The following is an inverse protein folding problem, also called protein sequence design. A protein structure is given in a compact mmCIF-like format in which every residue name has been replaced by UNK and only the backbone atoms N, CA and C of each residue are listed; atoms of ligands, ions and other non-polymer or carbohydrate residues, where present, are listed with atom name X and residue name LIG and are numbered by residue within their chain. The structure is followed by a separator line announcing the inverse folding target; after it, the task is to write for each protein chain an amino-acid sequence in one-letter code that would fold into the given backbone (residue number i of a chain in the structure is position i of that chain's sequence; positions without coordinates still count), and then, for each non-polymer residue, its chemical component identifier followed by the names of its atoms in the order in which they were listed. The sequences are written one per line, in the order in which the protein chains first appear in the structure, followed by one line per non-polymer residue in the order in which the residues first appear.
data_IF_319454751717
#
_entry.id   IF_319454751717
#
_cell.length_a   1.000
_cell.length_b   1.000
_cell.length_c   1.000
_cell.angle_alpha   90.00
_cell.angle_beta   90.00
_cell.angle_gamma   90.00
#
_symmetry.space_group_name_H-M   'P 1'
#
loop_
_entity.id
_entity.type
_entity.pdbx_description
1 polymer ?
#
# COMPACT_ATOMS: atom_id res chain seq x y z
N UNK A 1 9.19 21.04 7.61
CA UNK A 1 7.93 20.31 7.73
C UNK A 1 8.69 19.39 5.73
N UNK A 2 9.22 18.15 6.32
CA UNK A 2 8.78 17.36 5.20
C UNK A 2 7.80 17.33 3.77
N UNK A 3 8.16 17.48 2.83
CA UNK A 3 7.05 17.70 1.71
C UNK A 3 6.08 15.73 1.72
N UNK A 4 6.20 14.85 2.10
CA UNK A 4 5.45 13.95 2.16
C UNK A 4 4.80 13.87 3.23
N UNK A 5 5.43 14.41 4.21
CA UNK A 5 4.53 14.76 5.47
C UNK A 5 3.35 15.56 5.57
N UNK A 6 4.05 16.76 4.40
CA UNK A 6 3.04 17.40 4.15
C UNK A 6 1.46 16.59 3.65
N UNK A 7 1.96 16.01 2.58
CA UNK A 7 1.39 15.31 1.92
C UNK A 7 0.63 13.97 2.53
N UNK A 8 0.71 13.63 3.54
CA UNK A 8 -0.06 12.55 4.29
C UNK A 8 -1.09 13.29 5.56
N UNK A 9 -0.61 14.73 5.65
CA UNK A 9 -1.60 15.33 6.67
C UNK A 9 -2.64 15.69 5.56
N UNK A 10 -2.71 15.85 4.80
CA UNK A 10 -3.42 16.37 3.15
C UNK A 10 -4.21 14.98 2.69
N UNK A 11 -3.70 14.13 2.57
CA UNK A 11 -4.65 12.72 2.34
C UNK A 11 -5.58 12.60 3.53
N UNK A 12 -5.58 12.47 4.52
CA UNK A 12 -5.67 12.26 5.82
C UNK A 12 -7.39 13.19 5.89
N UNK A 13 -7.22 14.56 5.27
CA UNK A 13 -8.57 14.86 5.67
C UNK A 13 -9.16 15.02 4.14
N UNK A 14 -8.88 14.22 3.08
CA UNK A 14 -9.61 14.03 1.69
C UNK A 14 -10.91 13.50 1.98
N UNK A 15 -11.99 14.17 1.43
CA UNK A 15 -13.16 13.97 1.64
C UNK A 15 -13.59 13.68 -0.41
N UNK A 16 -12.80 13.35 -1.00
CA UNK A 16 -13.54 13.29 -2.40
C UNK A 16 -14.21 12.22 -3.24
N UNK A 17 -14.23 11.22 -2.45
CA UNK A 17 -15.23 9.97 -2.11
C UNK A 17 -16.23 9.89 -1.78
N UNK A 18 -17.64 10.39 -2.45
CA UNK A 18 -18.72 10.19 -1.01
C UNK A 18 -19.13 9.40 -0.24
N UNK A 19 -19.29 7.94 -1.28
CA UNK A 19 -19.13 6.57 -0.82
C UNK A 19 -18.06 6.08 -0.29
N UNK A 20 -16.81 6.57 -0.48
CA UNK A 20 -15.99 5.65 0.21
C UNK A 20 -15.91 6.37 1.96
N UNK A 21 -16.59 8.08 1.78
CA UNK A 21 -16.39 9.00 3.28
C UNK A 21 -17.40 8.42 3.99
N UNK A 22 -19.05 7.46 3.27
CA UNK A 22 -20.07 7.65 4.30
C UNK A 22 -19.45 6.44 4.65
N UNK A 23 -18.67 5.37 4.18
CA UNK A 23 -18.66 3.29 4.03
C UNK A 23 -18.03 3.70 5.65
N UNK A 24 -16.68 4.40 4.85
CA UNK A 24 -15.62 4.60 6.04
C UNK A 24 -15.63 5.05 7.70
N UNK A 25 -16.30 5.96 7.65
CA UNK A 25 -17.28 7.19 8.97
C UNK A 25 -18.46 5.34 9.23
N UNK A 26 -19.03 4.97 8.54
CA UNK A 26 -19.94 4.12 8.79
C UNK A 26 -19.33 3.39 9.78
N UNK A 27 -18.32 2.45 9.20
CA UNK A 27 -17.60 1.62 9.55
C UNK A 27 -16.67 1.91 11.05
N UNK A 28 -16.35 3.19 11.19
CA UNK A 28 -15.92 3.46 12.59
C UNK A 28 -17.13 3.92 13.37
N UNK A 29 -18.03 4.51 13.48
CA UNK A 29 -19.37 3.65 14.31
C UNK A 29 -19.80 3.05 14.31
N UNK A 30 -20.55 1.87 13.98
CA UNK A 30 -20.98 0.61 14.07
C UNK A 30 -19.62 -0.43 14.30
N UNK A 31 -18.29 -0.37 14.45
CA UNK A 31 -16.91 -1.07 14.76
C UNK A 31 -17.68 -2.46 13.96
N UNK A 32 -16.41 -3.63 14.45
CA UNK A 32 -17.04 -4.86 15.05
C UNK A 32 -16.64 -5.15 16.50
N UNK A 33 -17.69 -5.88 16.46
CA UNK A 33 -17.68 -6.57 18.40
C UNK A 33 -16.58 -6.83 18.97
N UNK A 34 -15.40 -7.18 18.31
CA UNK A 34 -14.24 -7.50 18.74
C UNK A 34 -13.37 -6.56 18.84
N UNK A 35 -14.27 -5.48 18.36
CA UNK A 35 -12.91 -3.94 18.02
C UNK A 35 -14.41 -3.03 18.86
N UNK A 36 -14.87 -2.80 19.60
CA UNK A 36 -16.31 -2.26 20.05
C UNK A 36 -15.37 -0.72 20.83
N UNK A 37 -14.79 -1.23 21.91
CA UNK A 37 -14.18 -0.66 22.73
C UNK A 37 -12.82 0.51 22.21
N UNK A 38 -12.52 0.24 20.57
CA UNK A 38 -11.25 0.67 20.22
C UNK A 38 -12.05 2.18 19.64
N UNK A 39 -11.38 3.22 19.19
CA UNK A 39 -11.26 4.11 18.45
C UNK A 39 -10.95 4.06 17.09
N UNK A 40 -12.09 4.27 16.11
CA UNK A 40 -11.65 3.90 14.77
C UNK A 40 -10.87 5.14 13.96
N UNK A 41 -10.15 4.96 13.51
CA UNK A 41 -9.68 6.64 12.34
C UNK A 41 -10.62 7.02 11.52
N UNK A 42 -11.17 6.37 10.83
CA UNK A 42 -12.30 6.52 10.32
C UNK A 42 -12.07 7.49 9.06
N UNK A 43 -10.66 7.37 8.40
CA UNK A 43 -9.92 8.61 7.39
C UNK A 43 -9.04 7.94 6.70
N UNK A 44 -9.18 8.61 5.70
CA UNK A 44 -7.87 8.08 4.33
C UNK A 44 -7.02 7.60 5.04
N UNK A 45 -6.15 6.97 4.90
CA UNK A 45 -4.97 6.02 5.77
C UNK A 45 -3.72 6.74 4.46
N UNK A 46 -2.53 7.51 5.25
CA UNK A 46 -1.63 8.19 4.63
C UNK A 46 -0.40 6.82 4.41
N UNK A 47 0.30 6.93 3.00
CA UNK A 47 1.62 5.91 3.61
C UNK A 47 2.07 6.11 4.52
N UNK A 48 3.01 4.95 5.06
CA UNK A 48 3.76 4.59 5.88
C UNK A 48 5.23 4.04 5.67
N UNK A 49 5.94 4.71 6.06
CA UNK A 49 7.79 4.54 6.25
C UNK A 49 8.57 5.55 5.38
N UNK A 50 10.12 5.85 5.25
CA UNK A 50 10.22 7.00 5.41
C UNK A 50 10.16 7.59 4.22
N UNK A 51 10.88 8.88 4.27
CA UNK A 51 10.51 10.12 3.30
C UNK A 51 11.27 9.52 2.02
N UNK A 52 12.10 8.82 2.03
CA UNK A 52 13.51 8.71 1.20
C UNK A 52 13.67 7.50 0.69
N UNK A 53 12.25 6.37 1.16
CA UNK A 53 12.11 5.40 0.36
C UNK A 53 12.68 4.64 -0.65
N UNK A 54 13.29 3.62 -0.76
CA UNK A 54 13.99 3.16 -2.04
C UNK A 54 13.19 2.25 -2.59
N UNK A 55 12.61 1.46 -1.91
CA UNK A 55 11.18 0.50 -2.17
C UNK A 55 10.06 0.62 -1.68
N UNK A 56 9.28 0.78 -2.85
CA UNK A 56 7.10 1.26 -2.38
C UNK A 56 6.94 0.50 -2.48
N UNK A 57 6.44 0.18 -1.63
CA UNK A 57 4.70 -1.35 -1.73
C UNK A 57 3.71 -0.72 -2.08
N UNK A 58 3.18 -0.85 -3.09
CA UNK A 58 1.62 -0.38 -3.41
C UNK A 58 0.68 -1.43 -3.58
N UNK A 59 -0.77 -0.99 -2.54
CA UNK A 59 -1.67 -2.44 -2.00
C UNK A 59 -2.94 -2.13 -3.30
N UNK A 60 -3.98 -2.13 -1.97
CA UNK A 60 -5.35 -1.97 -2.98
C UNK A 60 -5.72 -0.88 -2.54
N UNK A 61 -6.41 -0.91 -1.02
CA UNK A 61 -6.68 0.18 -0.24
C UNK A 61 -6.63 -0.51 1.35
N UNK A 62 -7.09 -0.14 1.72
CA UNK A 62 -7.64 -0.28 3.07
C UNK A 62 -8.70 -1.03 3.63
N UNK A 63 -8.60 -1.92 4.54
CA UNK A 63 -9.56 -3.17 5.01
C UNK A 63 -10.51 -1.78 6.12
N UNK A 64 -11.82 -2.18 6.02
CA UNK A 64 -12.83 -1.47 6.66
C UNK A 64 -12.12 -1.93 8.25
N UNK A 65 -11.68 -3.02 8.80
CA UNK A 65 -11.24 -2.93 10.10
C UNK A 65 -9.77 -3.14 10.29
N UNK A 66 -9.16 -2.98 9.48
CA UNK A 66 -7.19 -2.95 9.37
C UNK A 66 -6.96 -1.37 9.58
N UNK A 67 -6.24 -0.67 8.33
CA UNK A 67 -5.98 0.53 7.72
C UNK A 67 -7.26 1.50 8.56
N UNK A 68 -8.40 1.71 8.27
CA UNK A 68 -9.62 2.43 8.41
C UNK A 68 -9.72 2.40 10.00
N UNK A 69 -9.69 1.34 10.72
CA UNK A 69 -9.51 1.23 12.35
C UNK A 69 -7.81 1.87 12.55
N UNK A 70 -6.89 1.51 12.42
CA UNK A 70 -5.67 1.93 13.13
C UNK A 70 -5.12 2.76 12.08
N UNK A 71 -5.25 3.58 11.61
CA UNK A 71 -4.89 4.72 10.73
C UNK A 71 -3.42 4.46 9.88
N UNK A 72 -3.01 2.99 10.19
CA UNK A 72 -1.70 2.67 9.59
C UNK A 72 -2.21 1.86 7.95
N UNK A 73 -1.31 2.38 7.00
CA UNK A 73 -1.29 1.15 5.75
C UNK A 73 -1.09 -0.47 6.27
N UNK A 74 -1.99 -1.35 5.54
CA UNK A 74 -1.84 -2.80 6.41
C UNK A 74 -2.03 -3.39 7.86
N UNK A 75 -2.27 -2.03 8.69
CA UNK A 75 -1.96 -2.98 10.25
C UNK A 75 -3.56 -2.98 10.55
N UNK A 76 -3.39 -3.99 11.52
CA UNK A 76 -4.51 -4.69 11.90
C UNK A 76 -5.82 -5.57 11.54
N UNK A 77 -4.97 -6.38 10.34
CA UNK A 77 -5.74 -7.11 9.74
C UNK A 77 -4.86 -8.44 9.11
N UNK A 78 -5.44 -9.51 8.71
CA UNK A 78 -4.43 -10.75 8.15
C UNK A 78 -3.48 -10.47 7.56
N UNK A 79 -4.12 -9.46 6.27
CA UNK A 79 -3.15 -8.75 4.80
C UNK A 79 -1.71 -8.26 5.33
N UNK A 80 -2.12 -7.49 6.67
CA UNK A 80 -1.18 -6.88 7.34
C UNK A 80 -0.03 -7.71 7.91
N UNK A 81 -0.53 -8.82 8.93
CA UNK A 81 0.29 -10.07 9.35
C UNK A 81 1.26 -10.48 8.39
N UNK A 82 0.56 -10.76 7.46
CA UNK A 82 1.37 -11.87 6.28
C UNK A 82 2.87 -10.64 5.87
N UNK A 83 2.21 -9.22 5.18
CA UNK A 83 3.09 -8.50 4.76
C UNK A 83 4.41 -8.03 5.71
N UNK A 84 4.19 -7.55 7.19
CA UNK A 84 5.46 -7.18 7.97
C UNK A 84 6.39 -8.30 8.62
N UNK A 85 5.02 -9.25 8.60
CA UNK A 85 6.18 -10.69 9.00
C UNK A 85 6.69 -10.77 7.47
N UNK A 86 6.87 -10.72 6.45
CA UNK A 86 8.08 -11.20 5.36
C UNK A 86 8.17 -9.98 5.02
N UNK A 87 8.31 -9.03 5.70
CA UNK A 87 9.39 -7.67 5.91
C UNK A 87 10.07 -7.41 6.63
N UNK A 88 9.77 -8.02 8.29
CA UNK A 88 10.88 -8.68 9.10
C UNK A 88 11.81 -9.36 8.75
N UNK A 89 11.12 -10.95 8.04
CA UNK A 89 12.10 -11.49 7.78
C UNK A 89 13.05 -11.97 6.81
N UNK A 90 12.91 -10.66 5.94
CA UNK A 90 13.88 -9.61 4.66
C UNK A 90 14.54 -8.92 5.55
N UNK A 91 14.64 -8.51 6.72
CA UNK A 91 15.19 -7.63 7.14
C UNK A 91 14.76 -6.02 7.12
N UNK A 92 13.31 -5.98 6.48
CA UNK A 92 12.79 -3.99 5.92
C UNK A 92 12.13 -3.74 6.86
N UNK A 93 11.91 -4.51 8.14
CA UNK A 93 11.18 -3.88 9.24
C UNK A 93 11.79 -4.06 10.58
N UNK A 94 11.33 -3.15 11.58
CA UNK A 94 11.44 -3.60 12.88
C UNK A 94 11.55 -4.77 13.61
N UNK A 95 9.62 -5.21 13.16
CA UNK A 95 9.44 -6.27 14.57
C UNK A 95 7.91 -6.42 13.44
N UNK A 96 7.79 -8.16 13.36
CA UNK A 96 6.73 -8.94 12.33
C UNK A 96 5.50 -8.45 12.64
N UNK A 97 4.84 -7.77 13.41
CA UNK A 97 3.76 -7.43 14.02
C UNK A 97 3.42 -5.91 13.69
N UNK A 98 2.10 -5.83 13.10
CA UNK A 98 1.63 -4.26 13.15
C UNK A 98 0.01 -3.99 13.67
N UNK A 99 0.09 -3.55 15.34
CA UNK A 99 -1.35 -3.59 15.65
C UNK A 99 -2.17 -2.58 15.69
N UNK A 100 -1.21 -1.58 16.13
CA UNK A 100 -1.56 0.28 16.07
C UNK A 100 -0.53 0.94 15.28
N UNK A 101 -1.25 2.08 15.03
CA UNK A 101 -0.13 3.25 14.58
C UNK A 101 1.26 3.56 15.17
N UNK A 102 0.79 3.29 16.74
CA UNK A 102 2.16 3.70 17.55
C UNK A 102 2.28 3.05 18.06
N UNK A 103 2.67 1.58 17.99
CA UNK A 103 3.04 0.46 18.24
C UNK A 103 4.80 0.29 18.01
N UNK A 104 5.40 1.41 17.70
CA UNK A 104 6.65 1.33 17.26
C UNK A 104 7.36 0.84 16.44
N UNK A 105 6.35 -0.42 15.58
CA UNK A 105 7.32 -0.32 14.19
C UNK A 105 7.82 0.45 13.25
N UNK A 106 9.12 -0.04 12.66
CA UNK A 106 10.04 0.93 12.09
C UNK A 106 9.84 0.02 10.28
N UNK A 107 10.59 0.90 9.43
CA UNK A 107 10.41 0.74 8.31
C UNK A 107 11.83 1.19 7.30
N UNK A 108 12.59 -0.23 6.80
CA UNK A 108 14.24 0.43 6.70
C UNK A 108 14.33 0.32 5.18
N UNK A 109 14.08 1.57 4.96
CA UNK A 109 14.25 2.08 3.31
C UNK A 109 12.81 1.42 2.38
N UNK A 110 11.92 1.01 3.16
CA UNK A 110 10.46 0.69 2.30
C UNK A 110 9.69 1.35 2.91
N UNK A 111 8.56 1.89 1.98
CA UNK A 111 7.41 2.83 2.05
C UNK A 111 6.16 1.76 1.77
N UNK A 112 4.80 1.56 2.45
CA UNK A 112 3.83 0.89 1.80
C UNK A 112 3.09 2.43 1.71
N UNK A 113 1.97 1.61 0.92
CA UNK A 113 0.89 2.67 0.28
C UNK A 113 -0.09 1.82 -0.37
N UNK A 114 -1.37 2.47 -0.63
CA UNK A 114 -2.38 2.25 -1.48
C UNK A 114 -2.86 3.48 -2.66
N UNK A 115 -3.24 2.53 -4.07
CA UNK A 115 -4.25 3.39 -4.81
C UNK A 115 -5.49 4.61 -4.36
N UNK A 116 -5.97 3.49 -3.71
CA UNK A 116 -6.92 4.43 -2.63
C UNK A 116 -6.89 4.26 -1.35
N UNK A 117 -6.82 5.09 -0.94
CA UNK A 117 -6.72 5.46 0.58
C UNK A 117 -7.92 5.45 1.62
N UNK A 118 -8.61 5.39 0.86
CA UNK A 118 -10.15 5.11 2.43
C UNK A 118 -10.30 3.46 1.75
N UNK A 119 -11.19 2.66 2.70
CA UNK A 119 -11.83 1.59 2.89
C UNK A 119 -13.17 1.80 1.99
N UNK A 120 -13.23 0.69 1.13
CA UNK A 120 -14.25 0.72 0.46
C UNK A 120 -15.40 -0.40 0.81
N UNK A 121 -16.00 -0.46 0.61
CA UNK A 121 -17.24 -1.57 0.62
C UNK A 121 -16.71 -2.95 0.18
N UNK A 122 -16.83 -4.21 0.76
CA UNK A 122 -15.93 -5.05 0.08
C UNK A 122 -15.08 -5.27 -0.10
N UNK A 123 -14.14 -4.35 0.33
CA UNK A 123 -12.72 -4.45 -0.93
C UNK A 123 -12.88 -4.01 -2.21
N UNK A 124 -13.47 -3.50 -2.85
CA UNK A 124 -13.88 -3.18 -3.87
C UNK A 124 -14.16 -1.41 -4.22
N UNK A 125 -12.84 -0.89 -4.28
CA UNK A 125 -13.14 0.48 -5.07
C UNK A 125 -13.49 0.57 -6.47
N UNK A 126 -14.40 1.32 -7.09
CA UNK A 126 -14.34 1.48 -8.19
C UNK A 126 -14.02 2.22 -9.41
N UNK A 127 -14.03 1.97 -10.26
CA UNK A 127 -12.58 3.06 -11.34
C UNK A 127 -13.06 4.33 -10.97
N UNK A 128 -14.05 5.16 -10.76
CA UNK A 128 -13.97 6.25 -10.26
C UNK A 128 -13.08 6.61 -9.83
N UNK A 129 -13.62 6.15 -8.24
CA UNK A 129 -12.69 6.26 -6.90
C UNK A 129 -11.45 5.92 -7.32
N UNK A 130 -10.86 5.14 -7.45
CA UNK A 130 -9.26 4.61 -7.85
C UNK A 130 -8.61 6.11 -8.58
N UNK A 131 -9.46 6.57 -9.77
CA UNK A 131 -9.11 7.63 -10.91
C UNK A 131 -9.17 9.02 -9.97
N UNK A 132 -10.08 9.22 -8.83
CA UNK A 132 -10.24 10.32 -8.04
C UNK A 132 -9.12 10.21 -7.05
N UNK A 133 -8.68 8.89 -6.77
CA UNK A 133 -7.77 9.28 -5.53
C UNK A 133 -6.52 8.77 -6.25
N UNK A 134 -6.14 9.16 -7.84
CA UNK A 134 -5.11 8.80 -8.21
C UNK A 134 -3.77 9.74 -7.89
N UNK A 135 -4.62 11.25 -8.19
CA UNK A 135 -3.34 12.63 -7.89
C UNK A 135 -2.58 12.10 -6.31
N UNK A 136 -3.27 11.64 -5.15
CA UNK A 136 -2.11 11.66 -3.90
C UNK A 136 -0.83 10.25 -4.44
N UNK A 137 -1.57 9.41 -5.18
CA UNK A 137 -0.45 8.63 -5.44
C UNK A 137 0.64 8.99 -6.39
N UNK A 138 0.46 9.49 -7.37
CA UNK A 138 0.74 10.37 -8.20
C UNK A 138 1.93 11.86 -7.31
N UNK A 139 1.25 12.26 -6.32
CA UNK A 139 2.22 13.13 -5.67
C UNK A 139 3.09 12.30 -4.76
N UNK A 140 2.74 11.03 -4.03
CA UNK A 140 4.06 10.37 -3.60
C UNK A 140 4.92 9.87 -4.09
N UNK A 141 5.12 8.84 -5.26
CA UNK A 141 5.66 9.09 -6.16
C UNK A 141 6.20 10.33 -6.76
N UNK A 142 6.06 11.48 -7.22
CA UNK A 142 6.93 12.51 -7.25
C UNK A 142 8.06 13.27 -6.69
N UNK A 143 7.19 12.82 -5.29
CA UNK A 143 8.16 13.24 -3.58
C UNK A 143 8.95 12.39 -3.49
N UNK A 144 9.20 10.85 -4.11
CA UNK A 144 10.04 9.64 -3.58
C UNK A 144 10.95 9.78 -4.77
N UNK A 145 10.75 10.23 -6.53
CA UNK A 145 11.34 10.30 -7.37
C UNK A 145 13.02 10.36 -7.28
N UNK A 146 13.48 11.04 -6.53
CA UNK A 146 15.06 11.25 -6.36
C UNK A 146 15.31 9.42 -5.48
N UNK A 147 14.74 9.18 -4.66
CA UNK A 147 15.54 7.75 -3.95
C UNK A 147 14.93 6.56 -3.98
N UNK A 148 13.62 6.35 -4.83
CA UNK A 148 12.93 5.53 -5.09
C UNK A 148 13.50 4.46 -6.58
N UNK A 149 14.15 3.46 -6.42
CA UNK A 149 14.68 2.51 -7.54
C UNK A 149 13.43 1.37 -7.77
N UNK A 150 13.06 0.84 -6.20
CA UNK A 150 11.79 -0.40 -6.87
C UNK A 150 10.72 -0.21 -6.55
N UNK A 151 9.43 -0.83 -7.57
CA UNK A 151 7.91 -1.00 -6.94
C UNK A 151 7.51 -1.92 -6.62
N UNK A 152 7.20 -2.29 -5.55
CA UNK A 152 5.85 -3.53 -5.82
C UNK A 152 4.89 -3.40 -5.62
N UNK A 153 3.90 -4.15 -6.24
CA UNK A 153 2.54 -3.64 -6.49
C UNK A 153 2.17 -5.42 -6.00
N UNK A 154 1.10 -5.30 -4.84
CA UNK A 154 0.14 -6.47 -4.71
C UNK A 154 -1.35 -6.44 -5.55
N UNK A 155 -1.33 -7.49 -6.28
CA UNK A 155 -2.61 -7.86 -7.25
C UNK A 155 -2.67 -6.89 -8.48
N UNK A 156 -3.45 -7.36 -8.98
CA UNK A 156 -3.79 -6.82 -10.21
C UNK A 156 -4.31 -5.33 -10.45
N UNK A 157 -5.18 -5.20 -9.10
CA UNK A 157 -6.02 -3.98 -9.17
C UNK A 157 -5.02 -3.13 -8.92
N UNK A 158 -4.04 -3.28 -8.07
CA UNK A 158 -3.13 -2.56 -8.00
C UNK A 158 -1.98 -1.78 -8.92
N UNK A 159 -1.78 -2.86 -9.52
CA UNK A 159 -0.96 -2.87 -10.81
C UNK A 159 -1.98 -2.04 -12.13
N UNK A 160 -3.08 -2.16 -12.23
CA UNK A 160 -3.35 -1.71 -12.84
C UNK A 160 -3.71 -0.15 -12.71
N UNK A 161 -3.64 0.76 -11.36
CA UNK A 161 -3.76 1.64 -10.80
C UNK A 161 -2.30 2.48 -10.87
N UNK A 162 -1.46 1.39 -10.69
CA UNK A 162 -0.20 2.19 -10.12
C UNK A 162 0.69 2.83 -11.58
N UNK A 163 0.36 1.82 -12.85
CA UNK A 163 1.16 1.88 -14.07
C UNK A 163 0.69 3.36 -14.81
N UNK A 164 -0.63 4.14 -14.59
CA UNK A 164 -1.64 5.12 -15.15
C UNK A 164 -0.38 6.20 -13.86
N UNK A 165 -0.10 5.75 -13.09
CA UNK A 165 -0.13 7.09 -12.18
C UNK A 165 2.07 7.27 -12.19
N UNK A 166 2.33 5.94 -12.33
CA UNK A 166 3.92 6.48 -12.61
C UNK A 166 3.89 7.29 -13.80
N UNK A 167 3.22 6.70 -14.79
CA UNK A 167 3.47 7.60 -16.52
C UNK A 167 2.96 9.10 -16.07
N UNK A 168 1.74 9.35 -15.55
CA UNK A 168 1.26 10.94 -14.70
C UNK A 168 2.56 11.42 -13.59
N UNK A 169 3.34 10.46 -13.52
CA UNK A 169 4.77 10.88 -12.73
C UNK A 169 5.80 11.17 -13.03
N UNK A 170 6.09 11.04 -14.17
CA UNK A 170 6.62 11.33 -15.15
C UNK A 170 7.99 10.14 -15.32
N UNK A 171 7.70 8.83 -15.13
CA UNK A 171 8.16 7.58 -15.61
C UNK A 171 7.66 7.14 -16.41
N UNK A 172 8.04 6.41 -17.88
CA UNK A 172 7.96 6.20 -18.85
C UNK A 172 7.53 4.71 -18.78
N UNK A 173 6.00 4.26 -18.72
CA UNK A 173 5.56 3.01 -19.19
C UNK A 173 5.41 2.48 -20.19
N UNK A 174 6.10 0.96 -20.74
CA UNK A 174 6.03 0.57 -21.73
C UNK A 174 4.85 0.42 -22.59
N UNK A 175 4.56 0.40 -23.50
CA UNK A 175 3.76 0.18 -24.81
C UNK A 175 4.05 -1.13 -25.42
N UNK A 176 3.14 -2.10 -25.62
CA UNK A 176 1.90 -2.31 -25.18
C UNK A 176 2.32 -2.61 -23.23
N UNK A 177 0.59 -2.05 -22.63
CA UNK A 177 1.13 -2.23 -21.27
C UNK A 177 1.44 -3.55 -20.17
N UNK A 178 2.34 -3.56 -19.77
CA UNK A 178 3.07 -4.46 -18.95
C UNK A 178 1.83 -5.44 -18.30
N UNK A 179 1.40 -6.67 -18.71
CA UNK A 179 0.60 -7.55 -18.03
C UNK A 179 0.90 -8.09 -16.43
N UNK A 180 -0.13 -8.21 -15.31
CA UNK A 180 0.04 -8.20 -14.34
C UNK A 180 0.77 -9.80 -14.10
N UNK A 181 1.32 -10.14 -13.14
CA UNK A 181 1.65 -11.46 -12.93
C UNK A 181 2.54 -11.48 -11.69
N UNK A 182 2.74 -12.86 -10.92
CA UNK A 182 3.82 -12.73 -9.93
C UNK A 182 5.20 -13.01 -10.02
N UNK A 183 6.03 -12.60 -9.72
CA UNK A 183 7.28 -12.15 -10.24
C UNK A 183 7.67 -11.08 -11.56
N UNK A 184 6.82 -10.84 -11.89
CA UNK A 184 6.97 -10.22 -13.19
C UNK A 184 7.87 -8.98 -12.99
N UNK A 185 8.66 -8.48 -13.41
CA UNK A 185 9.72 -7.83 -13.42
C UNK A 185 9.47 -6.83 -14.37
N UNK A 186 9.31 -5.49 -14.71
CA UNK A 186 9.60 -4.43 -15.62
C UNK A 186 10.32 -3.74 -15.64
N UNK A 187 11.81 -3.55 -16.33
CA UNK A 187 12.32 -2.37 -16.09
C UNK A 187 12.16 -1.29 -16.28
N UNK A 188 11.80 -0.32 -15.75
CA UNK A 188 11.78 1.47 -16.18
C UNK A 188 12.96 2.00 -15.86
N UNK A 189 12.54 3.85 -16.45
CA UNK A 189 14.00 4.78 -16.37
C UNK A 189 14.00 4.64 -14.95
N UNK A 190 15.39 3.94 -14.59
CA UNK A 190 15.46 4.20 -13.15
C UNK A 190 15.20 3.56 -12.42
N UNK A 191 14.01 2.47 -12.36
CA UNK A 191 13.48 2.11 -11.69
C UNK A 191 12.61 0.75 -12.01
N UNK A 192 12.61 -0.31 -11.51
CA UNK A 192 12.24 -1.24 -11.46
C UNK A 192 10.76 -1.78 -10.91
N UNK A 193 9.69 -2.10 -11.95
CA UNK A 193 8.33 -2.29 -11.19
C UNK A 193 8.22 -3.95 -11.01
N UNK A 194 7.38 -4.45 -9.96
CA UNK A 194 7.44 -5.72 -9.72
C UNK A 194 5.91 -6.34 -9.51
N UNK A 195 5.54 -7.57 -10.06
CA UNK A 195 4.22 -7.92 -9.51
C UNK A 195 4.48 -8.67 -9.01
N UNK A 196 3.42 -8.96 -8.00
CA UNK A 196 3.20 -10.28 -6.64
C UNK A 196 1.69 -10.12 -6.66
N UNK A 197 1.33 -11.29 -6.28
CA UNK A 197 -0.13 -11.18 -5.95
C UNK A 197 -0.58 -10.57 -4.61
N UNK A 198 -1.48 -10.34 -4.53
CA UNK A 198 -1.99 -9.54 -3.55
C UNK A 198 -2.36 -10.86 -1.87
N UNK A 199 -1.25 -10.02 -1.24
CA UNK A 199 -1.33 -10.85 0.45
C UNK A 199 -2.55 -10.95 1.04
N UNK A 200 -3.68 -11.17 0.57
CA UNK A 200 -4.99 -11.24 0.91
C UNK A 200 -5.23 -13.08 1.60
N UNK A 201 -6.24 -12.79 2.59
CA UNK A 201 -6.13 -14.28 3.18
C UNK A 201 -6.41 -14.98 2.07
N UNK A 202 -7.70 -14.93 1.47
CA UNK A 202 -8.16 -16.15 0.49
C UNK A 202 -6.56 -16.36 -0.58
N UNK A 203 -5.63 -15.37 -1.25
CA UNK A 203 -4.19 -16.27 -1.71
C UNK A 203 -3.55 -16.83 -1.30
N UNK A 204 -3.56 -16.45 0.30
CA UNK A 204 -2.61 -17.19 1.43
C UNK A 204 -3.11 -18.31 1.94
N UNK A 205 -4.03 -18.58 2.11
CA UNK A 205 -5.24 -19.84 2.64
C UNK A 205 -5.41 -20.74 1.58
N UNK A 206 -5.30 -20.44 0.20
CA UNK A 206 -5.13 -21.13 -0.84
C UNK A 206 -3.95 -21.37 -1.62
N UNK A 207 -2.75 -21.51 -0.79
CA UNK A 207 -1.48 -21.22 -1.14
C UNK A 207 -1.12 -21.07 -2.60
N UNK A 208 -1.93 -19.87 -3.35
CA UNK A 208 -1.97 -19.01 -4.35
C UNK A 208 -0.81 -18.21 -4.44
N UNK A 209 -0.51 -17.40 -3.09
CA UNK A 209 0.52 -16.46 -2.58
C UNK A 209 1.19 -17.76 -1.48
N UNK A 210 2.02 -17.97 -1.42
CA UNK A 210 2.95 -18.63 -0.42
C UNK A 210 3.76 -18.02 0.43
N UNK A 211 4.15 -18.03 1.75
CA UNK A 211 5.39 -17.10 2.33
C UNK A 211 6.67 -16.58 1.88
N UNK A 212 7.29 -18.29 1.05
CA UNK A 212 8.41 -18.12 0.71
C UNK A 212 8.14 -17.09 -0.83
N UNK A 213 7.40 -17.43 -1.73
CA UNK A 213 7.23 -16.55 -3.05
C UNK A 213 7.05 -15.25 -2.83
N UNK A 214 6.34 -14.79 -1.52
CA UNK A 214 5.94 -13.10 -1.14
C UNK A 214 7.64 -12.82 -0.84
N UNK A 215 8.62 -13.47 0.09
CA UNK A 215 10.35 -13.45 0.84
C UNK A 215 10.64 -12.83 -0.53
N UNK A 216 10.43 -14.19 -1.67
CA UNK A 216 11.44 -13.82 -3.08
C UNK A 216 11.03 -12.60 -3.59
N UNK A 217 10.15 -12.21 -3.90
CA UNK A 217 9.68 -11.18 -4.50
C UNK A 217 10.20 -9.47 -3.91
N UNK A 218 10.01 -9.75 -2.34
CA UNK A 218 10.26 -8.69 -1.19
C UNK A 218 12.14 -8.44 -1.29
N UNK A 219 12.36 -9.31 -1.35
CA UNK A 219 14.21 -9.78 -1.59
C UNK A 219 14.51 -9.00 -2.58
N UNK A 220 14.49 -9.51 -3.65
CA UNK A 220 14.74 -9.66 -4.83
C UNK A 220 14.43 -7.78 -5.05
N UNK A 221 13.17 -7.46 -5.09
CA UNK A 221 13.05 -6.05 -5.07
C UNK A 221 13.88 -5.18 -3.74
N UNK A 222 14.62 -5.31 -2.62
CA UNK A 222 14.68 -4.80 -2.04
C UNK A 222 16.70 -4.93 -2.85
N UNK A 223 17.28 -5.98 -3.00
CA UNK A 223 18.67 -5.63 -3.37
C UNK A 223 18.41 -4.93 -5.01
N UNK A 224 17.54 -4.91 -6.16
CA UNK A 224 17.36 -3.79 -6.72
C UNK A 224 17.18 -2.64 -6.70
N UNK A 225 16.61 -2.48 -5.45
CA UNK A 225 16.81 -1.02 -4.46
C UNK A 225 17.96 -0.35 -3.67
N UNK A 226 19.23 -1.47 -3.79
CA UNK A 226 19.99 -1.27 -3.00
C UNK A 226 19.61 -1.15 -1.44
N UNK A 227 18.87 -1.74 -0.68
CA UNK A 227 18.75 -2.40 0.30
C UNK A 227 19.28 -3.74 0.82
#
# INVERSE_FOLDING_TARGET
MDALVALDRRIAGCRACPRLVAWREEVARTKRAAFADQTYWGRPVPGFGPPDARLLIVGLAPAAHGGNRTGRMFTGDRSGDVLYQALYDVGLASQPTAVAADDGLELYGVRVTSPVHCAPPANKPTPRERDTCRPWLVRELRLLRPTLRSVVVLGAFGWQATLPALAEAGLPVPRPRPVFGHGVRVPLDGLTLFGCFHVSQRNTFTGRLTPAMLREVLRTAAQEAGL
#
